data_IF_647103063416
#
_entry.id   IF_647103063416
#
_cell.length_a   1.000
_cell.length_b   1.000
_cell.length_c   1.000
_cell.angle_alpha   90.00
_cell.angle_beta   90.00
_cell.angle_gamma   90.00
#
_symmetry.space_group_name_H-M   'P 1'
#
loop_
_entity.id
_entity.type
_entity.pdbx_description
1 polymer ?
#
# COMPACT_ATOMS: atom_id res chain seq x y z
N UNK A 1 6.07 -27.99 19.36
CA UNK A 1 6.31 -27.02 17.85
C UNK A 1 5.26 -26.39 18.63
N UNK A 2 5.41 -24.82 18.09
CA UNK A 2 4.56 -23.90 18.01
C UNK A 2 3.00 -23.69 17.13
N UNK A 3 1.77 -23.28 18.13
CA UNK A 3 0.81 -23.44 17.04
C UNK A 3 0.59 -22.14 16.38
N UNK A 4 0.32 -21.85 15.13
CA UNK A 4 -0.05 -20.94 14.27
C UNK A 4 -1.02 -21.03 13.63
N UNK A 5 -1.97 -19.63 13.70
CA UNK A 5 -3.15 -20.01 12.80
C UNK A 5 -2.90 -18.55 11.48
N UNK A 6 -3.10 -19.28 10.45
CA UNK A 6 -3.48 -18.29 8.97
C UNK A 6 -4.89 -17.83 8.69
N UNK A 7 -5.07 -16.54 8.42
CA UNK A 7 -6.25 -16.25 8.00
C UNK A 7 -6.29 -16.80 6.85
N UNK A 8 -5.47 -16.88 5.64
CA UNK A 8 -5.40 -17.38 4.40
C UNK A 8 -4.19 -18.26 4.01
N UNK A 9 -4.12 -19.32 3.18
CA UNK A 9 -2.67 -20.04 2.84
C UNK A 9 -1.28 -18.81 2.26
N UNK A 10 -0.34 -19.06 3.07
CA UNK A 10 0.87 -18.52 2.29
C UNK A 10 1.27 -19.03 0.61
N UNK A 11 2.02 -18.01 0.29
CA UNK A 11 2.96 -18.26 -0.89
C UNK A 11 4.40 -18.67 -0.48
N UNK A 12 4.63 -19.84 -1.19
CA UNK A 12 6.12 -20.05 -1.57
C UNK A 12 6.78 -20.93 -0.34
N UNK A 13 7.90 -20.55 0.20
CA UNK A 13 8.97 -21.11 1.11
C UNK A 13 8.21 -20.58 2.64
N UNK A 14 7.46 -19.41 3.03
CA UNK A 14 7.07 -19.50 4.09
C UNK A 14 5.99 -20.19 4.38
N UNK A 15 4.99 -20.86 3.68
CA UNK A 15 4.08 -22.16 3.56
C UNK A 15 4.34 -22.99 3.83
N UNK A 16 5.52 -23.72 3.28
CA UNK A 16 6.68 -24.79 3.65
C UNK A 16 7.16 -24.81 5.04
N UNK A 17 7.67 -24.00 5.32
CA UNK A 17 8.35 -23.57 7.21
C UNK A 17 6.86 -23.93 7.60
N UNK A 18 6.04 -23.15 7.62
CA UNK A 18 5.29 -23.67 8.94
C UNK A 18 4.56 -24.59 8.79
N UNK A 19 4.22 -25.21 7.65
CA UNK A 19 3.82 -26.89 7.26
C UNK A 19 4.82 -27.50 8.09
N UNK A 20 6.27 -27.23 7.76
CA UNK A 20 7.08 -28.14 8.37
C UNK A 20 7.41 -28.18 9.86
N UNK A 21 7.56 -27.01 10.29
CA UNK A 21 7.90 -26.66 11.80
C UNK A 21 6.92 -25.99 12.94
N UNK A 22 5.38 -26.00 12.24
CA UNK A 22 3.99 -25.61 13.31
C UNK A 22 3.19 -26.57 13.15
N UNK A 23 2.59 -26.65 14.51
CA UNK A 23 1.06 -26.50 14.47
C UNK A 23 0.53 -25.95 13.60
N UNK A 24 0.07 -26.37 12.41
CA UNK A 24 -0.61 -25.57 11.51
C UNK A 24 -2.29 -25.29 11.45
N UNK A 25 -2.59 -24.06 11.67
CA UNK A 25 -4.65 -24.05 11.55
C UNK A 25 -4.75 -23.04 10.37
N UNK A 26 -5.43 -23.19 9.09
CA UNK A 26 -5.34 -22.52 8.20
C UNK A 26 -6.75 -21.82 7.70
N UNK A 27 -7.47 -20.82 8.10
CA UNK A 27 -8.94 -20.13 7.68
C UNK A 27 -8.54 -20.16 6.56
N UNK A 28 -9.61 -20.80 5.38
CA UNK A 28 -9.72 -20.48 4.11
C UNK A 28 -10.57 -19.18 3.49
N UNK A 29 -11.49 -18.83 4.62
CA UNK A 29 -12.35 -17.16 4.10
C UNK A 29 -11.90 -16.64 5.01
N UNK A 30 -11.07 -16.08 5.76
CA UNK A 30 -10.15 -15.06 6.23
C UNK A 30 -11.20 -14.25 7.28
N UNK A 31 -11.92 -15.03 7.43
CA UNK A 31 -13.27 -14.27 8.77
C UNK A 31 -12.43 -14.98 9.99
N UNK A 32 -12.54 -14.42 11.03
CA UNK A 32 -12.00 -14.71 12.52
C UNK A 32 -13.50 -15.65 12.79
N UNK A 33 -14.74 -14.72 13.09
CA UNK A 33 -15.39 -15.41 13.72
C UNK A 33 -15.88 -16.94 14.11
N UNK A 34 -15.89 -17.22 13.09
CA UNK A 34 -15.76 -19.04 12.98
C UNK A 34 -14.66 -19.66 13.84
N UNK A 35 -13.50 -19.19 13.74
CA UNK A 35 -12.48 -19.40 13.99
C UNK A 35 -11.78 -19.32 15.07
N UNK A 36 -12.17 -18.17 16.09
CA UNK A 36 -11.74 -17.74 17.18
C UNK A 36 -11.60 -19.31 18.32
N UNK A 37 -12.52 -20.21 18.26
CA UNK A 37 -11.53 -21.21 19.30
C UNK A 37 -10.14 -21.77 19.04
N UNK A 38 -10.21 -21.49 17.52
CA UNK A 38 -8.57 -22.15 17.26
C UNK A 38 -7.54 -20.70 17.40
N UNK A 39 -8.05 -19.48 17.44
CA UNK A 39 -7.05 -18.02 17.55
C UNK A 39 -6.68 -18.25 18.56
N UNK A 40 -7.99 -19.03 19.84
CA UNK A 40 -7.18 -19.08 21.68
C UNK A 40 -6.28 -19.71 21.78
N UNK A 41 -6.27 -21.15 21.14
CA UNK A 41 -4.97 -21.86 21.14
C UNK A 41 -3.90 -21.52 20.18
N UNK A 42 -3.61 -20.62 19.58
CA UNK A 42 -2.88 -19.99 18.76
C UNK A 42 -1.94 -19.16 19.43
N UNK A 43 -0.33 -19.30 19.66
CA UNK A 43 1.18 -18.61 19.94
C UNK A 43 0.98 -17.38 19.09
N UNK A 44 0.81 -17.73 17.43
CA UNK A 44 0.78 -16.35 16.86
C UNK A 44 -0.10 -16.78 15.91
N UNK A 45 -0.74 -15.49 14.89
CA UNK A 45 -1.64 -15.62 13.91
C UNK A 45 -1.02 -14.86 12.87
N UNK A 46 -0.91 -15.55 11.92
CA UNK A 46 -0.32 -14.55 10.59
C UNK A 46 -1.43 -13.87 9.69
N UNK A 47 -1.72 -12.75 9.54
CA UNK A 47 -3.04 -12.31 8.74
C UNK A 47 -3.00 -11.32 7.82
N UNK A 48 -3.35 -10.92 6.91
CA UNK A 48 -3.39 -10.19 6.12
C UNK A 48 -4.53 -9.18 5.59
N UNK A 49 -5.82 -9.54 5.64
CA UNK A 49 -6.45 -8.56 5.49
C UNK A 49 -7.77 -8.32 6.40
N UNK A 50 -7.67 -9.87 7.50
CA UNK A 50 -8.59 -9.57 8.42
C UNK A 50 -7.61 -9.00 9.82
N UNK A 51 -8.70 -8.17 10.31
CA UNK A 51 -8.05 -7.55 11.61
C UNK A 51 -8.89 -8.33 13.08
N UNK A 52 -8.44 -8.95 14.35
CA UNK A 52 -9.07 -9.10 15.21
C UNK A 52 -9.29 -7.93 15.90
N UNK A 53 -10.42 -7.97 16.56
CA UNK A 53 -10.99 -6.93 17.48
C UNK A 53 -10.05 -6.74 19.07
N UNK A 54 -10.17 -5.85 19.72
CA UNK A 54 -9.75 -5.94 21.01
C UNK A 54 -10.38 -7.15 21.73
N UNK A 55 -11.72 -7.24 21.16
CA UNK A 55 -12.57 -7.92 22.36
C UNK A 55 -12.32 -9.48 21.94
N UNK A 56 -11.95 -9.62 20.35
CA UNK A 56 -11.50 -10.96 20.53
C UNK A 56 -9.89 -11.24 20.99
N UNK A 57 -9.42 -10.96 20.64
CA UNK A 57 -7.51 -10.44 21.46
C UNK A 57 -8.19 -10.70 22.92
N UNK A 58 -8.69 -10.57 23.75
CA UNK A 58 -8.68 -10.48 25.56
C UNK A 58 -9.35 -11.98 25.28
N UNK A 59 -9.79 -12.62 24.48
CA UNK A 59 -10.01 -14.15 24.74
C UNK A 59 -9.04 -15.22 24.14
N UNK A 60 -7.57 -14.28 23.39
CA UNK A 60 -6.81 -15.25 23.02
C UNK A 60 -5.61 -15.14 23.94
N UNK A 61 -5.66 -15.72 25.18
CA UNK A 61 -4.20 -15.78 26.29
C UNK A 61 -3.10 -16.36 26.01
N UNK A 62 -3.09 -16.76 24.87
CA UNK A 62 -1.38 -17.54 24.56
C UNK A 62 -1.49 -16.81 23.45
N UNK A 63 -2.23 -16.11 23.19
CA UNK A 63 -1.48 -15.25 21.34
C UNK A 63 -0.50 -14.19 22.24
N UNK A 64 0.81 -14.79 21.13
CA UNK A 64 1.98 -13.35 21.49
C UNK A 64 2.88 -12.30 20.43
N UNK A 65 2.33 -13.17 19.56
CA UNK A 65 2.43 -12.24 17.88
C UNK A 65 1.14 -12.31 17.19
N UNK A 66 1.52 -11.16 16.37
CA UNK A 66 0.72 -11.14 14.84
C UNK A 66 1.38 -10.77 13.80
N UNK A 67 1.72 -11.76 12.72
CA UNK A 67 2.49 -11.58 11.20
C UNK A 67 1.36 -10.89 10.77
N UNK A 68 2.15 -9.64 9.90
CA UNK A 68 1.38 -9.17 8.87
C UNK A 68 2.27 -9.20 7.66
N UNK A 69 2.13 -10.29 6.73
CA UNK A 69 2.75 -10.25 5.79
C UNK A 69 2.64 -8.77 4.19
N UNK A 70 3.14 -7.55 4.99
CA UNK A 70 3.07 -6.44 4.76
C UNK A 70 3.70 -5.27 5.32
N UNK A 71 3.19 -3.54 5.33
CA UNK A 71 3.55 -2.61 5.51
C UNK A 71 2.57 -1.67 6.48
N UNK A 72 1.28 -2.00 5.94
CA UNK A 72 0.34 -1.60 6.43
C UNK A 72 -0.39 -1.97 7.40
N UNK A 73 -0.42 -1.76 8.87
CA UNK A 73 -0.57 -1.88 10.31
C UNK A 73 -1.56 -0.67 11.15
N UNK A 74 -1.91 0.04 10.80
CA UNK A 74 -2.69 1.15 11.00
C UNK A 74 -4.05 0.99 11.36
N UNK A 75 -4.73 -0.28 11.44
CA UNK A 75 -6.23 -0.87 11.84
C UNK A 75 -5.60 -1.37 13.14
N UNK A 76 -4.06 -1.34 13.49
CA UNK A 76 -4.26 -2.67 15.16
C UNK A 76 -4.05 -1.06 16.31
N UNK A 77 -4.64 -1.47 17.54
CA UNK A 77 -4.55 -0.54 18.67
C UNK A 77 -3.21 -1.41 19.34
N UNK A 78 -1.99 -0.51 18.94
CA UNK A 78 -0.42 -0.64 19.47
C UNK A 78 -0.77 -0.36 20.80
N UNK A 79 -1.20 0.73 21.18
CA UNK A 79 -1.54 0.71 22.86
C UNK A 79 -2.17 -0.56 23.44
N UNK A 80 -2.99 -1.28 23.37
CA UNK A 80 -4.04 -2.79 23.54
C UNK A 80 -2.63 -3.37 23.67
N UNK A 81 -1.97 -4.03 22.24
CA UNK A 81 -1.18 -4.63 22.26
C UNK A 81 -0.21 -4.51 22.98
N UNK A 82 0.41 -3.67 22.54
CA UNK A 82 1.90 -3.37 24.06
C UNK A 82 1.39 -3.66 25.57
N UNK A 83 0.30 -3.50 26.28
CA UNK A 83 -0.59 -3.81 27.24
C UNK A 83 -0.17 -5.16 27.62
N UNK A 84 -0.77 -6.03 26.41
CA UNK A 84 -0.80 -7.22 26.26
C UNK A 84 0.40 -8.09 26.07
N UNK A 85 1.33 -7.25 25.66
CA UNK A 85 2.60 -8.10 25.15
C UNK A 85 2.77 -8.73 24.09
N UNK A 86 1.62 -8.18 23.30
CA UNK A 86 1.33 -8.58 21.82
C UNK A 86 2.33 -8.16 20.54
N UNK A 87 3.37 -8.91 20.01
CA UNK A 87 4.16 -8.15 19.06
C UNK A 87 3.70 -8.44 18.20
N UNK A 88 3.63 -7.26 17.20
CA UNK A 88 3.20 -6.87 15.58
C UNK A 88 4.68 -7.23 14.93
N UNK A 89 4.61 -8.19 14.18
CA UNK A 89 5.39 -8.91 13.19
C UNK A 89 5.20 -7.81 12.13
N UNK A 90 5.97 -6.70 10.85
CA UNK A 90 5.40 -6.42 9.74
C UNK A 90 6.82 -7.01 8.84
N UNK A 91 6.64 -6.26 7.30
CA UNK A 91 7.80 -6.82 6.72
C UNK A 91 8.17 -5.30 6.01
N UNK A 92 9.05 -4.17 6.87
CA UNK A 92 9.46 -3.07 5.28
C UNK A 92 9.78 -3.23 4.58
N UNK A 93 10.34 -2.56 3.48
CA UNK A 93 10.29 -2.69 2.61
C UNK A 93 10.46 -3.73 1.33
N UNK A 94 9.42 -4.73 1.52
CA UNK A 94 10.09 -6.02 1.01
C UNK A 94 8.48 -6.11 0.02
N UNK A 95 7.67 -4.96 -0.34
CA UNK A 95 7.02 -4.36 -1.39
C UNK A 95 7.29 -3.33 -1.85
N UNK A 96 8.24 -2.82 -1.64
CA UNK A 96 8.49 -1.00 -2.40
C UNK A 96 8.70 -1.30 -3.82
N UNK A 97 9.65 -2.48 -4.59
CA UNK A 97 9.48 -2.50 -5.86
C UNK A 97 8.07 -2.58 -6.92
N UNK A 98 7.32 -3.41 -5.97
CA UNK A 98 5.98 -3.51 -6.78
C UNK A 98 5.51 -2.91 -6.74
N UNK A 99 4.71 -1.98 -5.81
CA UNK A 99 4.43 -0.71 -5.34
C UNK A 99 4.58 0.06 -6.61
N UNK A 100 5.91 0.37 -6.63
CA UNK A 100 6.46 1.33 -7.48
C UNK A 100 6.59 1.26 -9.14
N UNK A 101 6.55 0.17 -9.09
CA UNK A 101 6.41 -0.58 -10.43
C UNK A 101 4.85 -0.47 -11.07
N UNK A 102 4.25 -0.84 -10.12
CA UNK A 102 2.37 -0.89 -10.07
C UNK A 102 2.01 0.60 -10.43
N UNK A 103 2.53 1.90 -9.67
CA UNK A 103 2.40 3.24 -9.64
C UNK A 103 2.81 3.36 -11.15
N UNK A 104 4.10 3.14 -12.07
CA UNK A 104 4.90 3.28 -13.03
C UNK A 104 4.03 2.65 -14.06
N UNK A 105 3.22 1.39 -14.07
CA UNK A 105 2.18 0.72 -14.63
C UNK A 105 1.10 1.51 -15.00
N UNK A 106 0.83 2.24 -13.92
CA UNK A 106 -0.87 3.04 -14.07
C UNK A 106 -0.35 4.12 -15.19
N UNK A 107 0.58 5.00 -14.85
CA UNK A 107 1.01 6.26 -15.40
C UNK A 107 0.99 5.68 -16.64
N UNK A 108 1.61 4.51 -17.22
CA UNK A 108 2.04 4.24 -19.21
C UNK A 108 0.45 3.74 -19.40
N UNK A 109 -0.32 2.96 -18.80
CA UNK A 109 -1.89 2.65 -18.45
C UNK A 109 -2.43 3.53 -19.02
N UNK A 110 -2.76 4.40 -18.33
CA UNK A 110 -3.55 5.87 -18.36
C UNK A 110 -3.26 6.76 -20.07
N UNK A 111 -1.82 7.15 -19.86
CA UNK A 111 -0.72 8.00 -20.76
C UNK A 111 -1.27 7.47 -22.40
N UNK A 112 -1.33 6.20 -22.33
CA UNK A 112 -1.44 5.43 -23.66
C UNK A 112 -3.08 4.54 -23.59
N UNK A 113 -4.04 4.69 -22.96
CA UNK A 113 -5.26 4.11 -22.62
C UNK A 113 -5.44 3.26 -23.26
N UNK A 114 -4.54 2.09 -22.87
CA UNK A 114 -4.23 0.59 -23.16
C UNK A 114 -6.25 -0.08 -22.93
N UNK A 115 -6.96 0.18 -21.39
CA UNK A 115 -7.79 -0.34 -21.16
C UNK A 115 -8.86 -0.09 -23.02
N UNK A 116 -8.94 1.65 -23.09
CA UNK A 116 -10.12 1.60 -23.15
C UNK A 116 -9.76 1.54 -24.95
N UNK A 117 -9.01 1.73 -25.36
CA UNK A 117 -8.50 0.75 -26.51
C UNK A 117 -8.86 -0.59 -27.01
N UNK A 118 -8.20 -1.14 -25.75
CA UNK A 118 -8.54 -2.72 -25.97
C UNK A 118 -10.19 -2.81 -26.27
N UNK A 119 -10.39 -2.36 -25.55
CA UNK A 119 -12.08 -2.67 -25.36
C UNK A 119 -13.13 -1.89 -26.60
N UNK A 120 -12.51 -1.03 -27.18
CA UNK A 120 -12.83 -0.21 -28.42
C UNK A 120 -12.49 -1.50 -29.81
N UNK A 121 -11.40 -2.05 -29.73
CA UNK A 121 -10.85 -2.66 -31.01
C UNK A 121 -12.17 -4.37 -31.10
N UNK A 122 -12.07 -4.69 -29.63
CA UNK A 122 -12.80 -5.79 -29.34
C UNK A 122 -14.30 -5.63 -30.20
N UNK A 123 -15.00 -4.14 -29.99
CA UNK A 123 -16.34 -3.95 -29.92
C UNK A 123 -16.40 -3.29 -31.28
N UNK A 124 -15.28 -3.33 -32.11
CA UNK A 124 -14.81 -3.50 -33.84
C UNK A 124 -14.76 -2.11 -34.04
N UNK A 125 -14.84 -1.40 -33.18
CA UNK A 125 -13.92 0.41 -33.71
C UNK A 125 -12.48 0.21 -33.89
N UNK A 126 -12.16 0.33 -34.61
CA UNK A 126 -10.58 -0.04 -34.97
C UNK A 126 -10.49 1.79 -34.89
N UNK A 127 -11.54 2.33 -35.46
CA UNK A 127 -11.51 4.02 -36.03
C UNK A 127 -10.43 4.92 -34.79
N UNK A 128 -10.34 4.04 -33.28
CA UNK A 128 -10.36 4.59 -32.35
C UNK A 128 -8.92 5.17 -32.50
N UNK A 129 -7.96 4.68 -33.33
CA UNK A 129 -6.79 5.34 -33.28
C UNK A 129 -6.19 6.65 -33.67
N UNK A 130 -7.21 7.21 -34.68
CA UNK A 130 -7.64 8.74 -34.92
C UNK A 130 -7.56 9.71 -34.18
N UNK A 131 -8.07 9.58 -32.76
CA UNK A 131 -8.57 10.59 -31.50
C UNK A 131 -7.33 11.04 -31.47
N UNK A 132 -5.85 10.78 -31.61
CA UNK A 132 -4.46 11.27 -31.10
C UNK A 132 -4.51 12.39 -29.33
N UNK A 133 -4.98 11.37 -28.57
CA UNK A 133 -5.31 11.76 -27.38
C UNK A 133 -4.20 10.87 -26.19
N UNK A 134 -3.17 10.11 -27.02
CA UNK A 134 -1.95 9.63 -26.50
C UNK A 134 -1.09 10.62 -26.08
N UNK A 135 -0.62 10.26 -24.55
CA UNK A 135 0.62 11.01 -24.06
C UNK A 135 2.04 10.17 -24.04
N UNK A 136 3.14 10.89 -24.58
CA UNK A 136 4.25 10.16 -24.24
C UNK A 136 4.92 10.92 -22.42
N UNK A 137 5.43 9.78 -22.19
CA UNK A 137 5.81 10.21 -21.02
C UNK A 137 7.74 10.86 -20.77
N UNK A 138 8.11 10.66 -21.85
CA UNK A 138 9.15 11.22 -22.16
C UNK A 138 9.49 12.48 -21.94
N UNK A 139 10.23 13.56 -21.30
CA UNK A 139 10.20 15.03 -20.94
C UNK A 139 8.70 15.66 -19.86
N UNK A 140 7.76 14.69 -19.93
CA UNK A 140 7.15 15.49 -18.71
C UNK A 140 7.59 15.32 -17.57
N UNK A 141 6.78 15.75 -16.72
CA UNK A 141 7.30 15.87 -15.00
C UNK A 141 6.47 15.16 -14.08
N UNK A 142 7.26 14.26 -13.27
CA UNK A 142 6.27 13.08 -12.49
C UNK A 142 6.20 14.10 -11.05
N UNK A 143 5.15 14.13 -10.53
CA UNK A 143 5.05 14.73 -8.97
C UNK A 143 5.15 13.57 -8.35
N UNK A 144 6.22 13.43 -7.17
CA UNK A 144 5.99 12.44 -6.80
C UNK A 144 5.72 13.23 -4.81
N UNK A 145 4.43 12.86 -4.15
CA UNK A 145 3.70 12.74 -3.33
C UNK A 145 3.73 12.30 -2.11
N UNK A 146 4.92 12.07 -0.92
CA UNK A 146 5.92 11.32 -0.25
C UNK A 146 6.56 10.91 -0.78
N UNK A 147 8.10 11.05 -0.35
CA UNK A 147 9.71 10.69 -0.46
C UNK A 147 10.09 9.76 0.14
N UNK A 148 9.51 9.04 0.89
CA UNK A 148 9.71 7.62 1.48
C UNK A 148 10.51 6.65 0.48
N UNK A 149 10.40 5.45 1.09
CA UNK A 149 11.32 4.33 0.63
C UNK A 149 10.44 3.86 -1.05
N UNK A 150 9.21 4.08 -1.21
CA UNK A 150 8.26 3.44 -1.80
C UNK A 150 8.35 4.90 -3.24
N UNK A 151 7.92 5.69 -2.12
CA UNK A 151 8.07 7.26 -3.36
C UNK A 151 9.63 7.57 -4.15
N UNK A 152 10.69 6.93 -3.72
CA UNK A 152 12.20 7.56 -3.64
C UNK A 152 12.46 6.80 -4.84
N UNK A 153 12.06 4.97 -5.42
CA UNK A 153 12.21 4.18 -6.20
C UNK A 153 11.08 4.77 -7.24
N UNK A 154 10.07 4.87 -6.91
CA UNK A 154 8.81 5.12 -8.14
C UNK A 154 9.43 6.55 -8.94
N UNK A 155 10.02 7.60 -7.84
CA UNK A 155 11.13 8.78 -8.48
C UNK A 155 11.91 8.36 -9.70
N UNK A 156 13.31 7.32 -8.73
CA UNK A 156 13.82 6.43 -9.84
C UNK A 156 13.64 6.05 -11.12
N UNK A 157 12.17 5.34 -11.23
CA UNK A 157 11.81 4.70 -11.83
C UNK A 157 10.87 5.62 -13.61
N UNK A 158 10.41 6.90 -12.76
CA UNK A 158 9.79 7.52 -13.79
C UNK A 158 11.16 8.19 -14.17
N UNK A 159 12.22 8.64 -13.71
CA UNK A 159 13.72 9.15 -14.37
C UNK A 159 14.23 8.09 -14.75
N UNK A 160 14.10 6.70 -14.80
CA UNK A 160 14.61 6.13 -15.76
C UNK A 160 13.49 6.56 -17.29
N UNK A 161 12.33 6.31 -17.44
CA UNK A 161 11.97 6.50 -18.53
C UNK A 161 11.59 7.78 -18.98
N UNK A 162 12.53 8.79 -18.55
CA UNK A 162 13.31 9.83 -19.64
C UNK A 162 11.92 11.44 -18.79
N UNK A 163 11.19 10.83 -17.69
CA UNK A 163 10.97 12.39 -16.37
C UNK A 163 11.31 12.73 -16.08
N UNK A 164 11.30 14.16 -16.04
CA UNK A 164 11.98 15.40 -14.82
C UNK A 164 10.84 14.82 -13.78
N UNK A 165 11.34 14.71 -12.21
CA UNK A 165 11.14 14.45 -11.03
C UNK A 165 10.58 15.74 -10.38
N UNK A 166 9.44 15.52 -10.25
CA UNK A 166 9.15 16.87 -9.01
C UNK A 166 8.86 16.05 -7.28
N UNK A 167 8.89 16.60 -6.55
CA UNK A 167 8.94 15.93 -5.38
C UNK A 167 8.33 17.34 -4.26
N UNK A 168 7.03 16.64 -3.72
CA UNK A 168 7.04 17.23 -2.00
C UNK A 168 7.21 16.08 -1.02
N UNK A 169 7.52 16.55 0.11
CA UNK A 169 7.86 15.30 1.45
C UNK A 169 7.93 17.08 2.51
N UNK A 170 6.99 16.90 3.40
CA UNK A 170 7.56 17.87 4.92
C UNK A 170 8.27 17.37 5.24
N UNK A 171 8.56 16.24 5.96
CA UNK A 171 10.10 15.67 6.61
C UNK A 171 11.11 15.70 6.05
N UNK A 172 11.51 16.08 4.47
CA UNK A 172 12.54 15.43 3.74
C UNK A 172 13.55 16.65 3.49
N UNK A 173 14.40 17.17 3.56
CA UNK A 173 15.09 18.19 3.30
C UNK A 173 15.01 18.59 1.92
N UNK A 174 15.21 20.03 1.71
CA UNK A 174 15.24 20.19 0.02
C UNK A 174 16.47 19.90 -0.22
N UNK A 175 17.42 19.61 0.20
CA UNK A 175 18.97 19.41 -0.01
C UNK A 175 19.25 18.14 -0.89
N UNK A 176 18.31 17.23 0.22
CA UNK A 176 18.02 16.14 0.22
C UNK A 176 17.87 15.30 -1.30
N UNK A 177 16.61 16.02 -1.42
CA UNK A 177 15.78 16.33 -2.83
C UNK A 177 16.65 16.62 -4.35
N UNK A 178 17.53 17.92 -4.40
CA UNK A 178 18.19 18.24 -5.06
C UNK A 178 19.54 17.69 -5.27
N UNK A 179 20.11 17.10 -4.14
CA UNK A 179 21.13 16.48 -4.65
C UNK A 179 20.94 14.92 -5.15
N UNK A 180 19.46 14.60 -5.29
CA UNK A 180 18.78 13.27 -6.35
C UNK A 180 19.02 14.02 -8.08
N UNK A 181 18.95 15.02 -8.07
CA UNK A 181 18.87 15.76 -9.28
C UNK A 181 17.33 15.93 -9.54
N UNK A 182 16.16 15.99 -8.41
CA UNK A 182 14.86 16.57 -8.39
C UNK A 182 14.60 17.70 -8.37
N UNK A 183 13.37 18.06 -8.62
CA UNK A 183 13.05 19.71 -8.23
C UNK A 183 11.74 19.33 -6.63
N UNK A 184 12.53 20.19 -5.65
CA UNK A 184 12.05 20.18 -4.47
C UNK A 184 10.53 20.94 -4.79
N UNK A 185 9.72 20.90 -4.09
CA UNK A 185 8.41 21.64 -4.02
C UNK A 185 7.79 22.00 -2.67
N UNK A 186 7.63 23.05 -1.85
CA UNK A 186 7.38 23.31 -0.73
C UNK A 186 5.99 23.24 -0.53
N UNK A 187 5.04 22.87 -1.14
CA UNK A 187 3.93 22.59 -1.19
C UNK A 187 2.94 21.94 -1.93
N UNK A 188 1.88 20.99 -1.70
CA UNK A 188 1.30 19.90 -2.38
C UNK A 188 1.02 20.87 -3.64
N UNK A 189 0.22 22.32 -3.87
CA UNK A 189 -0.01 23.16 -4.79
C UNK A 189 0.80 23.55 -5.97
N UNK A 190 2.15 23.81 -5.30
CA UNK A 190 3.46 24.13 -5.99
C UNK A 190 3.41 22.60 -7.16
N UNK A 191 3.52 21.64 -6.33
CA UNK A 191 3.79 20.01 -7.51
C UNK A 191 2.69 19.63 -8.05
N UNK A 192 1.48 20.28 -7.88
CA UNK A 192 -0.18 19.49 -8.59
C UNK A 192 0.42 20.78 -10.25
N UNK A 193 1.14 21.72 -9.59
CA UNK A 193 0.78 23.17 -10.63
C UNK A 193 2.13 22.91 -11.58
N UNK A 194 3.14 21.88 -11.38
CA UNK A 194 3.57 21.32 -12.15
C UNK A 194 4.12 20.33 -13.00
N UNK A 195 3.40 19.69 -12.50
CA UNK A 195 3.67 17.80 -13.01
C UNK A 195 2.36 17.20 -13.82
N UNK A 196 2.66 16.82 -14.81
CA UNK A 196 1.85 15.96 -15.98
C UNK A 196 1.61 14.58 -15.19
N UNK A 197 2.26 14.03 -14.58
CA UNK A 197 1.86 12.76 -13.50
C UNK A 197 2.32 12.74 -12.35
N UNK A 198 1.07 12.95 -11.38
CA UNK A 198 1.57 13.04 -9.91
C UNK A 198 0.79 11.70 -9.09
N UNK A 199 1.80 10.69 -8.61
CA UNK A 199 2.14 9.98 -7.83
C UNK A 199 2.21 9.59 -6.49
N UNK A 200 0.96 9.21 -5.35
CA UNK A 200 1.21 9.26 -4.28
C UNK A 200 1.84 8.11 -3.30
N UNK A 201 2.30 8.72 -2.31
CA UNK A 201 2.98 7.99 -1.72
C UNK A 201 3.60 7.80 0.24
N UNK A 202 2.32 8.56 0.38
CA UNK A 202 2.28 8.97 1.73
C UNK A 202 1.26 8.31 2.74
N UNK A 203 1.48 8.10 4.13
CA UNK A 203 0.96 6.96 4.96
C UNK A 203 -0.56 8.02 5.23
N UNK A 204 -1.82 7.14 5.40
CA UNK A 204 -3.03 7.72 6.21
C UNK A 204 -2.69 7.55 7.68
N UNK A 205 -2.89 8.97 7.73
CA UNK A 205 -2.60 9.84 9.15
C UNK A 205 -3.86 10.75 9.47
N UNK A 206 -3.79 11.48 10.68
CA UNK A 206 -5.05 12.61 11.00
C UNK A 206 -4.74 13.38 10.14
N UNK A 207 -2.85 13.77 9.95
CA UNK A 207 -2.41 15.10 9.24
C UNK A 207 -2.83 15.03 7.90
N UNK A 208 -2.38 13.95 6.79
CA UNK A 208 -3.34 13.13 5.59
C UNK A 208 -4.29 12.98 5.04
N UNK A 209 -5.30 12.94 6.23
CA UNK A 209 -6.58 12.67 5.74
C UNK A 209 -7.15 13.98 4.74
N UNK A 210 -7.58 13.73 3.48
CA UNK A 210 -8.56 14.48 2.49
C UNK A 210 -7.11 15.62 2.34
N UNK A 211 -5.94 15.30 2.47
CA UNK A 211 -4.40 16.15 2.23
C UNK A 211 -4.92 16.78 0.33
N UNK A 212 -5.42 15.69 -0.27
CA UNK A 212 -5.37 16.16 -1.66
C UNK A 212 -7.19 16.22 -1.89
N UNK A 213 -7.17 17.48 -1.28
CA UNK A 213 -8.80 18.33 -1.86
C UNK A 213 -8.69 18.91 -2.79
N UNK A 214 -10.17 19.86 -3.11
CA UNK A 214 -10.41 20.48 -4.30
C UNK A 214 -8.99 21.79 -4.33
N UNK A 215 -8.70 22.41 -3.33
CA UNK A 215 -7.34 23.26 -3.42
C UNK A 215 -6.18 22.41 -4.11
N UNK A 216 -6.22 21.78 -4.15
CA UNK A 216 -5.18 21.09 -4.59
C UNK A 216 -5.16 20.80 -6.07
N UNK A 217 -6.29 20.31 -6.49
CA UNK A 217 -6.76 19.78 -7.61
C UNK A 217 -7.24 21.39 -8.42
N UNK A 218 -7.18 22.39 -8.00
CA UNK A 218 -7.83 23.58 -8.37
C UNK A 218 -6.47 24.25 -9.02
N UNK A 219 -5.27 23.90 -8.08
CA UNK A 219 -3.76 24.45 -8.58
C UNK A 219 -3.37 23.39 -9.47
N UNK A 220 -3.67 22.38 -9.48
CA UNK A 220 -3.19 21.39 -10.50
C UNK A 220 -2.62 22.04 -12.08
N UNK A 221 -2.10 21.14 -12.88
CA UNK A 221 -1.78 21.41 -14.67
C UNK A 221 -3.22 20.92 -15.11
N UNK A 222 -3.69 21.60 -16.18
CA UNK A 222 -4.69 21.41 -16.82
C UNK A 222 -4.25 20.11 -17.44
N UNK A 223 -5.65 18.95 -17.35
CA UNK A 223 -5.18 17.65 -17.84
C UNK A 223 -3.72 16.51 -17.03
N UNK A 224 -3.83 17.25 -15.71
CA UNK A 224 -3.17 16.12 -14.67
C UNK A 224 -3.47 14.78 -15.09
N UNK A 225 -2.64 13.57 -15.08
CA UNK A 225 -2.89 12.28 -14.96
C UNK A 225 -2.34 11.88 -13.46
N UNK A 226 -3.68 11.60 -13.06
CA UNK A 226 -3.64 11.15 -11.51
C UNK A 226 -3.43 9.76 -10.78
N UNK A 227 -2.28 9.34 -9.52
CA UNK A 227 -2.44 8.27 -9.13
C UNK A 227 -2.49 7.95 -7.88
N UNK A 228 -2.81 7.39 -7.26
CA UNK A 228 -2.95 6.73 -5.87
C UNK A 228 -3.26 5.24 -5.58
N UNK A 229 -1.60 4.70 -5.46
CA UNK A 229 -1.02 3.88 -4.60
C UNK A 229 -0.77 3.65 -3.46
N UNK A 230 -1.00 4.42 -2.63
CA UNK A 230 -0.96 4.53 -1.24
C UNK A 230 -2.12 4.48 -0.36
N UNK A 231 -2.69 5.36 -0.26
CA UNK A 231 -4.08 5.50 0.75
C UNK A 231 -5.34 5.89 0.16
N UNK A 232 -6.51 5.66 0.44
CA UNK A 232 -7.50 6.22 0.02
C UNK A 232 -8.42 7.47 0.20
N UNK A 233 -7.81 6.97 1.67
CA UNK A 233 -8.10 8.69 2.96
C UNK A 233 -7.96 9.31 2.72
N UNK A 234 -6.35 9.61 2.13
CA UNK A 234 -5.30 10.61 1.90
C UNK A 234 -6.19 11.61 0.90
N UNK A 235 -7.24 11.28 -0.54
CA UNK A 235 -7.68 11.72 -1.41
C UNK A 235 -9.19 12.22 -0.64
N UNK A 236 -9.46 13.20 -1.18
CA UNK A 236 -10.65 13.66 -1.18
C UNK A 236 -11.78 13.30 -2.33
N UNK A 237 -12.11 11.99 -2.32
CA UNK A 237 -13.15 11.31 -3.32
C UNK A 237 -13.80 12.50 -5.01
N UNK A 238 -14.75 13.05 -4.22
CA UNK A 238 -15.69 14.02 -4.80
C UNK A 238 -14.94 14.98 -5.07
N UNK A 239 -13.61 15.81 -4.36
CA UNK A 239 -12.88 16.56 -5.62
C UNK A 239 -12.36 16.42 -6.43
N UNK A 240 -11.48 14.66 -6.69
CA UNK A 240 -11.25 13.97 -7.64
C UNK A 240 -12.28 13.98 -8.74
N UNK A 241 -13.54 13.63 -8.41
CA UNK A 241 -14.38 13.29 -9.07
C UNK A 241 -14.77 14.69 -9.78
N UNK A 242 -14.92 15.70 -9.14
CA UNK A 242 -15.44 17.13 -9.61
C UNK A 242 -13.82 17.88 -10.95
N UNK A 243 -12.89 17.16 -10.02
CA UNK A 243 -11.63 17.49 -10.76
C UNK A 243 -11.60 16.74 -12.59
N UNK A 244 -12.04 16.03 -12.24
CA UNK A 244 -12.33 14.35 -13.42
C UNK A 244 -13.13 14.96 -14.88
N UNK A 245 -14.60 15.18 -14.37
CA UNK A 245 -15.60 16.06 -15.06
C UNK A 245 -15.19 17.46 -15.47
N UNK A 246 -14.22 18.25 -14.80
CA UNK A 246 -13.51 19.25 -15.41
C UNK A 246 -12.52 19.22 -16.40
N UNK A 247 -11.89 18.12 -16.50
CA UNK A 247 -10.80 18.07 -16.98
C UNK A 247 -9.65 18.69 -16.68
N UNK A 248 -9.70 18.91 -15.58
CA UNK A 248 -8.12 19.60 -14.63
C UNK A 248 -7.82 18.13 -13.95
N UNK A 249 -8.48 17.15 -14.25
CA UNK A 249 -7.81 15.67 -13.77
C UNK A 249 -8.16 14.92 -15.11
N UNK A 250 -6.84 14.91 -16.07
CA UNK A 250 -7.44 13.60 -17.26
C UNK A 250 -7.54 12.33 -17.46
N UNK A 251 -6.77 11.88 -16.27
CA UNK A 251 -7.73 10.43 -16.00
C UNK A 251 -6.74 9.77 -14.37
N UNK A 252 -7.26 9.18 -13.98
CA UNK A 252 -6.58 8.80 -12.83
C UNK A 252 -6.62 7.37 -12.26
N UNK A 253 -5.40 6.33 -12.04
CA UNK A 253 -4.84 5.29 -11.64
C UNK A 253 -5.76 5.34 -10.36
N UNK A 254 -6.34 4.13 -9.53
CA UNK A 254 -6.17 3.75 -7.75
C UNK A 254 -6.00 2.76 -7.58
N UNK A 255 -4.99 2.36 -7.21
CA UNK A 255 -5.31 0.74 -6.50
C UNK A 255 -6.27 1.18 -5.12
N UNK A 256 -6.14 1.98 -4.79
CA UNK A 256 -6.77 2.10 -3.20
C UNK A 256 -7.76 3.30 -3.29
N UNK A 257 -8.76 3.13 -2.48
CA UNK A 257 -10.20 3.80 -2.15
C UNK A 257 -10.31 4.08 -0.96
N UNK A 258 -11.55 5.26 -0.70
CA UNK A 258 -11.05 5.41 0.84
C UNK A 258 -11.99 4.43 1.12
N UNK A 259 -13.07 3.83 0.71
CA UNK A 259 -13.60 2.64 1.28
C UNK A 259 -13.39 1.33 0.73
N UNK A 260 -13.19 0.50 1.75
CA UNK A 260 -12.59 -0.82 0.94
C UNK A 260 -12.91 -2.08 1.47
N UNK A 261 -13.62 -3.08 1.08
CA UNK A 261 -13.99 -3.12 -0.49
C UNK A 261 -14.54 -2.35 -0.98
N UNK A 262 -14.60 -1.78 -2.41
CA UNK A 262 -15.04 -0.67 -3.14
C UNK A 262 -16.41 -0.35 -3.50
N UNK A 263 -17.35 0.25 -3.41
CA UNK A 263 -18.14 1.41 -3.42
C UNK A 263 -18.35 0.51 -4.65
N UNK A 264 -19.15 -0.38 -5.45
CA UNK A 264 -19.86 -0.33 -6.92
C UNK A 264 -20.84 0.82 -7.20
N UNK A 265 -21.44 1.24 -6.47
CA UNK A 265 -22.24 2.58 -6.73
C UNK A 265 -21.75 3.52 -6.55
N UNK A 266 -20.21 3.90 -6.46
CA UNK A 266 -18.91 5.33 -6.50
C UNK A 266 -19.15 5.53 -8.14
N UNK A 267 -19.74 6.65 -8.03
CA UNK A 267 -19.31 7.55 -9.24
C UNK A 267 -18.33 7.80 -9.79
N UNK A 268 -16.78 7.93 -8.64
CA UNK A 268 -15.78 7.96 -9.25
C UNK A 268 -15.29 6.85 -9.83
N UNK A 269 -15.49 5.15 -9.24
CA UNK A 269 -15.20 3.68 -9.52
C UNK A 269 -15.97 4.04 -11.26
N UNK A 270 -17.07 4.58 -11.50
CA UNK A 270 -18.23 4.33 -12.91
C UNK A 270 -17.29 5.48 -13.48
N UNK A 271 -16.24 6.42 -13.87
CA UNK A 271 -15.70 7.36 -14.27
C UNK A 271 -15.19 7.09 -15.51
N UNK A 272 -15.44 7.07 -16.81
CA UNK A 272 -14.72 6.47 -17.65
C UNK A 272 -12.91 6.85 -17.90
N UNK A 273 -12.95 7.85 -17.12
CA UNK A 273 -11.53 8.32 -17.13
C UNK A 273 -10.66 7.62 -15.99
N UNK A 274 -11.35 6.23 -14.93
CA UNK A 274 -10.72 5.50 -13.73
C UNK A 274 -10.43 4.32 -13.90
N UNK A 275 -9.39 4.10 -13.81
CA UNK A 275 -8.91 2.65 -13.50
C UNK A 275 -8.50 2.27 -12.16
N UNK A 276 -9.62 1.49 -11.87
CA UNK A 276 -9.32 0.58 -10.59
C UNK A 276 -8.58 -0.75 -10.42
N UNK A 277 -7.43 -0.72 -9.60
CA UNK A 277 -7.39 -2.11 -8.84
C UNK A 277 -7.32 -2.14 -7.82
N UNK A 278 -7.77 -3.57 -7.42
CA UNK A 278 -7.87 -4.15 -6.30
C UNK A 278 -6.67 -4.12 -4.33
N UNK A 279 -6.17 -2.69 -4.71
CA UNK A 279 -4.86 -3.16 -3.81
C UNK A 279 -4.08 -4.28 -4.07
N UNK A 280 -3.29 -4.02 -4.89
CA UNK A 280 -2.95 -5.36 -5.60
C UNK A 280 -1.02 -4.55 -5.79
N UNK A 281 -1.12 -3.34 -5.56
CA UNK A 281 0.28 -2.66 -6.12
C UNK A 281 1.30 -3.67 -5.74
N UNK A 282 0.92 -3.84 -4.09
CA UNK A 282 2.39 -4.54 -3.45
C UNK A 282 2.15 -6.28 -3.32
N UNK A 283 1.41 -6.52 -4.36
CA UNK A 283 0.96 -7.64 -4.46
C UNK A 283 1.56 -8.75 -5.49
N UNK A 284 2.71 -8.86 -5.81
CA UNK A 284 3.36 -9.45 -6.66
C UNK A 284 3.80 -10.92 -6.48
N UNK A 285 4.01 -12.32 -7.01
CA UNK A 285 4.57 -13.16 -6.67
C UNK A 285 6.10 -13.26 -5.91
N UNK A 286 7.17 -12.38 -6.18
CA UNK A 286 8.20 -11.56 -5.81
C UNK A 286 8.01 -11.12 -4.69
N UNK A 287 7.13 -9.87 -4.41
CA UNK A 287 6.39 -9.61 -3.22
C UNK A 287 5.80 -10.40 -2.20
N UNK A 288 5.51 -11.44 -2.10
CA UNK A 288 4.67 -12.30 -1.79
C UNK A 288 5.89 -13.47 -1.19
N UNK A 289 6.46 -14.14 -1.98
CA UNK A 289 7.68 -14.93 -1.14
C UNK A 289 8.42 -14.16 -0.26
N UNK A 290 9.19 -12.78 -0.42
CA UNK A 290 10.00 -11.80 0.32
C UNK A 290 9.27 -11.89 1.87
N UNK A 291 7.35 -11.39 1.21
CA UNK A 291 6.98 -10.92 2.75
C UNK A 291 6.57 -12.02 3.96
N UNK A 292 6.24 -12.88 3.34
CA UNK A 292 5.79 -14.46 2.99
C UNK A 292 6.87 -14.90 4.27
N UNK A 293 8.12 -15.05 3.52
CA UNK A 293 9.16 -15.41 4.29
C UNK A 293 9.95 -14.99 5.20
N UNK A 294 9.79 -13.24 5.19
CA UNK A 294 10.32 -12.68 6.42
C UNK A 294 9.26 -13.26 7.14
N UNK A 295 7.92 -12.81 7.28
CA UNK A 295 7.18 -12.60 8.34
C UNK A 295 6.90 -13.89 9.34
N UNK A 296 7.04 -15.09 8.61
CA UNK A 296 7.39 -16.58 8.83
C UNK A 296 8.40 -16.40 9.64
N UNK A 297 9.33 -16.52 9.31
CA UNK A 297 10.94 -16.26 9.59
C UNK A 297 10.93 -15.62 10.99
N UNK A 298 10.96 -14.18 10.89
CA UNK A 298 10.90 -13.29 12.07
C UNK A 298 9.71 -13.93 13.33
N UNK A 299 8.14 -14.25 12.77
CA UNK A 299 7.37 -14.54 14.12
C UNK A 299 8.04 -16.14 14.42
N UNK A 300 8.69 -17.16 14.02
CA UNK A 300 9.08 -17.86 14.70
C UNK A 300 10.32 -17.94 15.35
N UNK A 301 11.22 -17.18 15.14
CA UNK A 301 12.53 -16.71 15.56
C UNK A 301 12.02 -15.68 17.07
N UNK A 302 10.63 -14.53 16.89
CA UNK A 302 10.04 -14.59 17.84
C UNK A 302 9.70 -15.26 19.25
N UNK A 303 9.12 -16.42 18.69
CA UNK A 303 8.53 -17.33 19.47
C UNK A 303 9.70 -18.19 20.29
N UNK A 304 10.89 -18.34 19.31
CA UNK A 304 11.70 -19.09 19.89
C UNK A 304 12.50 -18.82 20.75
N UNK A 305 12.29 -17.13 21.42
CA UNK A 305 13.31 -16.50 22.13
C UNK A 305 14.29 -15.41 21.79
N UNK A 306 14.24 -15.25 20.41
CA UNK A 306 15.40 -14.36 19.33
C UNK A 306 14.43 -12.91 19.17
N UNK A 307 15.23 -12.06 19.98
CA UNK A 307 15.35 -10.59 19.72
C UNK A 307 14.83 -10.62 17.65
N UNK A 308 14.02 -9.41 17.13
CA UNK A 308 14.20 -9.47 15.97
C UNK A 308 13.98 -7.68 15.85
N UNK A 309 13.98 -7.12 14.60
CA UNK A 309 13.91 -5.65 14.33
C UNK A 309 12.60 -5.29 13.90
N UNK A 310 11.96 -6.31 13.32
CA UNK A 310 10.78 -5.65 12.31
C UNK A 310 9.70 -5.89 12.86
N UNK A 311 9.86 -5.51 14.09
CA UNK A 311 8.25 -4.81 15.03
C UNK A 311 7.50 -3.65 15.11
N UNK A 312 6.65 -3.54 15.11
CA UNK A 312 5.81 -2.47 14.68
C UNK A 312 5.56 -1.74 16.10
N UNK A 313 5.32 -2.06 17.25
CA UNK A 313 5.28 -1.74 18.41
C UNK A 313 6.64 -2.61 19.33
N UNK A 314 7.18 -2.24 19.21
CA UNK A 314 8.75 -2.79 20.06
C UNK A 314 8.32 -2.65 21.30
N UNK A 315 7.64 -1.60 21.84
CA UNK A 315 7.03 -1.72 23.30
C UNK A 315 6.57 -3.28 24.05
N UNK A 316 6.01 -3.50 22.89
CA UNK A 316 5.63 -4.95 23.45
C UNK A 316 6.05 -6.10 24.04
N UNK A 317 7.73 -5.98 23.34
CA UNK A 317 8.98 -6.79 23.55
C UNK A 317 9.54 -6.29 24.79
N UNK A 318 9.16 -5.30 25.66
CA UNK A 318 9.60 -4.97 27.35
C UNK A 318 8.58 -5.66 28.34
N UNK A 319 7.05 -6.37 28.05
CA UNK A 319 6.58 -6.83 28.20
C UNK A 319 6.74 -8.23 29.17
N UNK A 320 6.13 -8.71 30.22
CA UNK A 320 7.05 -9.74 30.96
C UNK A 320 7.46 -11.21 30.79
N UNK A 321 6.25 -11.50 29.55
CA UNK A 321 6.22 -12.59 28.69
C UNK A 321 7.84 -12.69 27.53
N UNK A 322 8.34 -11.57 27.68
CA UNK A 322 9.58 -11.90 27.02
C UNK A 322 10.66 -11.58 27.54
N UNK A 323 10.75 -11.70 28.71
CA UNK A 323 11.71 -11.38 30.05
C UNK A 323 13.25 -12.48 29.42
N UNK A 324 12.86 -13.24 28.27
CA UNK A 324 13.97 -14.44 27.72
C UNK A 324 14.19 -14.10 26.87
N UNK A 325 14.15 -13.14 26.46
CA UNK A 325 14.44 -12.90 24.96
C UNK A 325 16.01 -12.47 24.58
N UNK A 326 16.78 -13.51 24.26
CA UNK A 326 17.89 -13.39 23.36
C UNK A 326 18.32 -12.14 22.32
N UNK A 327 19.14 -11.12 22.76
CA UNK A 327 20.05 -10.44 21.71
C UNK A 327 19.84 -10.51 20.57
#
# INVERSE_FOLDING_TARGET
>A
MHKIMLSYPLFGQGMQTLQEQTELFVSNDGEIGPYLPQLREAEAFITRNVHPTTQQLETCPKLKAIGIPGVGYQSYDLEYLNRRGIALVYCPGMNLRSVAEHAVGLAYTLSKWIPRDSAEVKDGNYGIRNRFDHMELQGKTAGIAGFGAIGKETARLFQLNGMKVAVYDPFVPEETVCAMGYTYCATLQALAGVCDVLSLHMPSLPTTYHLFDRSVFDSAKYGLYFINCARGSVVDEKALYDALCSGRVAAAGLDVMEKEPFDIGSELLRHPHVIVTPHVGGVTADAAERTHKLVVDSTLALLDGKRISNVANPAALEHPRWSDLKP
#
